data_IF_678054496921
#
_entry.id   IF_678054496921
#
_cell.length_a   1.000
_cell.length_b   1.000
_cell.length_c   1.000
_cell.angle_alpha   90.00
_cell.angle_beta   90.00
_cell.angle_gamma   90.00
#
_symmetry.space_group_name_H-M   'P 1'
#
loop_
_entity.id
_entity.type
_entity.pdbx_description
1 polymer ?
#
# COMPACT_ATOMS: atom_id res chain seq x y z
N UNK A 1 25.36 19.88 -10.73
CA UNK A 1 25.57 18.81 -10.99
C UNK A 1 25.05 18.07 -12.00
N UNK A 2 25.57 17.53 -13.08
CA UNK A 2 24.25 16.98 -14.09
C UNK A 2 23.83 15.67 -13.66
N UNK A 3 22.82 15.35 -14.03
CA UNK A 3 22.26 14.00 -13.31
C UNK A 3 23.00 12.62 -14.15
N UNK A 4 23.93 12.16 -13.36
CA UNK A 4 24.75 11.02 -14.35
C UNK A 4 23.18 10.14 -15.10
N UNK A 5 23.54 9.46 -16.37
CA UNK A 5 22.16 8.70 -16.95
C UNK A 5 21.69 7.35 -15.58
N UNK A 6 21.20 7.38 -15.12
CA UNK A 6 20.78 5.80 -14.27
C UNK A 6 19.98 5.55 -15.26
N UNK A 7 19.86 4.36 -15.94
CA UNK A 7 19.32 3.84 -17.12
C UNK A 7 17.30 3.87 -16.42
N UNK A 8 16.68 5.00 -16.74
CA UNK A 8 14.95 5.28 -16.33
C UNK A 8 14.69 4.55 -17.14
N UNK A 9 13.45 3.79 -15.74
CA UNK A 9 12.35 2.31 -16.40
C UNK A 9 11.79 3.41 -17.27
N UNK A 10 10.82 2.76 -18.14
CA UNK A 10 10.10 3.59 -19.68
C UNK A 10 8.51 4.08 -18.57
N UNK A 11 8.21 5.11 -18.78
CA UNK A 11 6.91 5.16 -18.24
C UNK A 11 5.21 4.50 -18.57
N UNK A 12 5.86 4.38 -20.43
CA UNK A 12 4.83 3.78 -21.16
C UNK A 12 5.71 2.77 -21.79
N UNK A 13 4.60 1.51 -21.72
CA UNK A 13 5.33 0.25 -22.19
C UNK A 13 4.11 -0.21 -23.06
N UNK A 14 3.83 -0.91 -24.21
CA UNK A 14 3.03 -1.33 -25.22
C UNK A 14 3.46 -2.38 -26.16
N UNK A 15 3.38 -3.70 -26.24
CA UNK A 15 4.05 -4.80 -26.24
C UNK A 15 5.73 -4.78 -26.04
N UNK A 16 6.43 -4.74 -27.54
CA UNK A 16 7.81 -4.31 -27.50
C UNK A 16 8.29 -2.56 -27.09
N UNK A 17 7.31 -1.95 -27.45
CA UNK A 17 7.68 -0.66 -27.47
C UNK A 17 7.86 -0.21 -25.98
N UNK A 18 9.02 0.82 -25.43
CA UNK A 18 8.89 0.74 -24.54
C UNK A 18 9.75 2.76 -24.53
N UNK A 19 8.67 3.77 -23.79
CA UNK A 19 9.17 5.16 -24.15
C UNK A 19 8.83 5.69 -23.13
N UNK A 20 9.30 7.22 -22.47
CA UNK A 20 9.00 8.23 -21.40
C UNK A 20 8.73 9.05 -21.71
N UNK A 21 7.49 9.17 -21.65
CA UNK A 21 6.22 10.46 -22.05
C UNK A 21 5.68 11.07 -20.97
N UNK A 22 5.71 10.70 -19.84
CA UNK A 22 5.45 10.95 -18.83
C UNK A 22 6.31 11.58 -17.67
N UNK A 23 5.99 13.24 -17.45
CA UNK A 23 6.95 14.22 -16.96
C UNK A 23 6.08 14.69 -16.17
N UNK A 24 6.45 14.74 -14.53
CA UNK A 24 6.04 15.99 -13.70
C UNK A 24 6.99 17.25 -13.49
N UNK A 25 6.90 18.61 -13.66
CA UNK A 25 7.12 19.38 -13.39
C UNK A 25 7.07 20.40 -12.70
N UNK A 26 8.05 20.75 -11.78
CA UNK A 26 8.13 21.49 -10.92
C UNK A 26 8.69 22.97 -10.35
N UNK A 27 7.87 23.85 -9.76
CA UNK A 27 8.41 25.36 -9.86
C UNK A 27 9.69 25.88 -8.68
N UNK A 28 10.56 26.41 -8.89
CA UNK A 28 11.33 26.39 -7.89
C UNK A 28 11.44 26.73 -6.84
N UNK A 29 10.39 27.59 -6.04
CA UNK A 29 9.61 27.39 -5.02
C UNK A 29 9.38 26.74 -4.51
N UNK A 30 8.99 25.31 -4.89
CA UNK A 30 8.44 23.44 -4.55
C UNK A 30 9.59 22.77 -4.21
N UNK A 31 10.46 23.26 -4.87
CA UNK A 31 12.06 21.98 -4.89
C UNK A 31 11.86 21.60 -3.53
N UNK A 32 12.16 22.36 -2.35
CA UNK A 32 12.59 21.90 -1.02
C UNK A 32 11.24 21.42 -0.53
N UNK A 33 9.97 21.32 -1.01
CA UNK A 33 8.72 20.74 -0.51
C UNK A 33 8.71 19.49 -0.91
N UNK A 34 9.29 19.29 -2.22
CA UNK A 34 8.72 18.25 -2.82
C UNK A 34 9.84 16.90 -2.27
N UNK A 35 9.38 15.51 -2.22
CA UNK A 35 10.48 14.26 -1.81
C UNK A 35 10.06 13.27 -2.68
N UNK A 36 9.97 11.96 -2.19
CA UNK A 36 9.65 10.72 -2.76
C UNK A 36 9.54 10.42 -4.04
N UNK A 37 10.14 11.21 -5.19
CA UNK A 37 9.93 10.34 -6.43
C UNK A 37 9.66 9.20 -6.90
N UNK A 38 8.16 8.64 -7.12
CA UNK A 38 8.49 7.13 -7.58
C UNK A 38 7.64 7.33 -8.82
N UNK A 39 8.29 5.72 -9.82
CA UNK A 39 7.93 5.41 -10.71
C UNK A 39 7.04 3.98 -10.54
N UNK A 40 5.96 3.66 -10.47
CA UNK A 40 5.13 2.33 -10.12
C UNK A 40 4.62 1.37 -11.24
N UNK A 41 5.01 0.45 -11.70
CA UNK A 41 4.01 -0.20 -12.21
C UNK A 41 2.77 -0.42 -11.51
N UNK A 42 1.61 -0.09 -12.96
CA UNK A 42 0.14 -1.02 -12.77
C UNK A 42 0.03 -1.75 -13.41
N UNK A 43 -0.97 -2.80 -13.12
CA UNK A 43 -1.36 -3.94 -14.05
C UNK A 43 -1.51 -3.32 -15.35
N UNK A 44 -0.84 -4.44 -16.01
CA UNK A 44 -1.24 -3.99 -17.92
C UNK A 44 -2.42 -4.19 -18.31
N UNK A 45 -3.59 -4.86 -17.43
CA UNK A 45 -4.61 -5.16 -17.93
C UNK A 45 -5.81 -3.64 -17.50
N UNK A 46 -4.81 -2.71 -16.92
CA UNK A 46 -5.73 -1.20 -16.46
C UNK A 46 -5.12 -0.31 -17.06
N UNK A 47 -3.66 -0.41 -17.53
CA UNK A 47 -3.12 0.98 -18.31
C UNK A 47 -1.27 0.43 -18.66
N UNK A 48 -1.15 0.82 -20.29
CA UNK A 48 0.24 0.92 -20.62
C UNK A 48 1.28 1.84 -20.32
N UNK A 49 0.36 2.75 -19.07
CA UNK A 49 1.70 3.29 -18.52
C UNK A 49 1.91 3.28 -16.98
N UNK A 50 2.80 3.82 -16.50
CA UNK A 50 3.81 3.76 -15.44
C UNK A 50 2.89 5.14 -14.34
N UNK A 51 2.61 4.51 -13.26
CA UNK A 51 2.25 5.44 -12.40
C UNK A 51 3.46 6.15 -11.81
N UNK A 52 3.40 7.74 -11.78
CA UNK A 52 3.96 9.05 -11.33
C UNK A 52 3.77 9.36 -10.21
N UNK A 53 4.40 9.46 -9.15
CA UNK A 53 3.89 10.03 -7.75
C UNK A 53 5.18 10.70 -7.01
N UNK A 54 4.50 11.89 -6.93
CA UNK A 54 5.77 12.73 -5.72
C UNK A 54 4.67 13.33 -4.26
N UNK A 55 5.35 13.43 -3.00
CA UNK A 55 4.86 13.77 -2.38
C UNK A 55 5.01 15.04 -1.74
N UNK A 56 4.35 15.83 -2.37
CA UNK A 56 4.35 17.35 -1.66
C UNK A 56 4.01 17.62 -0.04
N UNK A 57 5.39 18.74 0.56
CA UNK A 57 5.08 18.98 2.07
C UNK A 57 4.31 20.12 2.06
N UNK A 58 2.87 19.83 2.34
CA UNK A 58 2.00 20.97 2.64
C UNK A 58 1.96 21.26 3.96
N UNK A 59 1.55 22.41 4.62
CA UNK A 59 1.05 23.24 6.18
C UNK A 59 -0.17 21.92 6.35
N UNK A 60 0.41 21.12 8.02
CA UNK A 60 -0.64 20.44 8.51
C UNK A 60 -2.04 20.61 8.91
N UNK A 61 -2.71 20.78 8.12
CA UNK A 61 -4.22 21.32 8.74
C UNK A 61 -4.99 20.54 9.39
N UNK A 62 -4.85 20.84 11.18
CA UNK A 62 -5.83 19.84 11.64
C UNK A 62 -7.10 19.83 11.46
N UNK A 63 -7.35 18.63 10.60
CA UNK A 63 -9.05 18.22 10.07
C UNK A 63 -9.70 17.55 11.31
N UNK A 64 -8.90 17.02 12.61
CA UNK A 64 -9.46 16.52 13.43
C UNK A 64 -9.06 14.78 13.43
N UNK A 65 -9.82 13.76 14.34
CA UNK A 65 -9.32 12.91 14.52
C UNK A 65 -10.22 11.75 12.98
N UNK A 66 -11.07 12.25 12.95
CA UNK A 66 -11.82 11.90 12.12
C UNK A 66 -13.03 10.69 12.61
N UNK A 67 -13.85 9.95 12.18
CA UNK A 67 -14.65 8.95 11.98
C UNK A 67 -14.14 7.92 11.96
N UNK A 68 -13.75 7.19 12.79
CA UNK A 68 -13.55 5.88 12.83
C UNK A 68 -14.64 5.20 12.36
N UNK A 69 -13.74 4.24 10.91
CA UNK A 69 -14.50 2.83 10.84
C UNK A 69 -14.16 1.88 10.76
N UNK A 70 -14.47 0.80 11.32
CA UNK A 70 -13.99 -1.06 11.15
C UNK A 70 -14.00 -0.93 9.42
N UNK A 71 -12.81 -2.03 9.23
CA UNK A 71 -12.13 -2.26 7.85
C UNK A 71 -13.08 -4.08 7.93
N UNK A 72 -13.98 -4.43 7.37
CA UNK A 72 -14.51 -5.35 7.17
C UNK A 72 -13.61 -6.19 6.42
N UNK A 73 -12.68 -6.54 5.50
CA UNK A 73 -11.56 -7.05 4.41
C UNK A 73 -10.68 -7.88 5.86
N UNK A 74 -10.51 -7.42 6.99
CA UNK A 74 -9.95 -7.70 8.06
C UNK A 74 -9.97 -9.21 8.57
N UNK A 75 -11.52 -9.25 8.63
CA UNK A 75 -12.17 -10.72 8.80
C UNK A 75 -12.10 -11.69 7.80
N UNK A 76 -11.59 -11.30 6.58
CA UNK A 76 -11.09 -12.40 5.68
C UNK A 76 -9.58 -12.92 5.98
N UNK A 77 -8.88 -11.95 7.04
CA UNK A 77 -7.16 -12.67 7.13
C UNK A 77 -7.00 -13.58 8.38
N UNK A 78 -6.87 -14.83 8.39
CA UNK A 78 -6.77 -16.08 9.40
C UNK A 78 -6.09 -15.38 10.67
N UNK A 79 -5.15 -14.70 10.45
CA UNK A 79 -3.90 -13.81 11.14
C UNK A 79 -4.96 -13.14 12.00
N UNK A 80 -5.58 -12.11 11.68
CA UNK A 80 -6.78 -11.46 12.74
C UNK A 80 -7.90 -12.03 13.36
N UNK A 81 -8.08 -12.92 12.40
CA UNK A 81 -9.16 -13.68 12.77
C UNK A 81 -8.93 -14.32 14.66
N UNK A 82 -7.45 -14.95 14.36
CA UNK A 82 -7.36 -15.47 15.40
C UNK A 82 -7.14 -14.92 16.49
N UNK A 83 -6.26 -13.61 16.38
CA UNK A 83 -5.76 -12.73 17.24
C UNK A 83 -7.33 -11.90 17.76
N UNK A 84 -8.15 -11.88 17.43
CA UNK A 84 -9.69 -11.37 17.33
C UNK A 84 -10.20 -11.94 18.82
N UNK A 85 -10.11 -13.40 18.03
CA UNK A 85 -10.89 -14.64 19.15
C UNK A 85 -10.27 -14.62 20.75
N UNK A 86 -8.82 -14.53 20.62
CA UNK A 86 -7.68 -14.62 21.47
C UNK A 86 -8.23 -13.45 22.58
N UNK A 87 -8.35 -12.28 21.80
CA UNK A 87 -8.28 -10.96 22.58
C UNK A 87 -10.12 -11.13 23.42
N UNK A 88 -11.01 -11.49 22.83
CA UNK A 88 -12.80 -11.48 22.85
C UNK A 88 -12.37 -12.42 24.12
N UNK A 89 -11.66 -14.08 24.12
CA UNK A 89 -11.41 -14.79 24.79
C UNK A 89 -11.22 -14.28 26.61
N UNK A 90 -9.85 -13.56 26.20
CA UNK A 90 -9.47 -12.76 27.34
C UNK A 90 -9.85 -11.87 28.01
N UNK A 91 -11.02 -10.78 27.32
CA UNK A 91 -11.89 -10.01 27.68
C UNK A 91 -12.70 -10.64 28.30
N UNK A 92 -13.96 -11.75 28.02
CA UNK A 92 -14.88 -12.39 28.88
C UNK A 92 -14.12 -13.28 29.97
N UNK A 93 -12.60 -13.65 29.98
CA UNK A 93 -12.12 -14.59 30.75
C UNK A 93 -12.51 -13.86 32.23
N UNK A 94 -12.21 -12.59 32.73
CA UNK A 94 -12.59 -11.77 34.35
C UNK A 94 -13.35 -10.73 33.90
N UNK A 95 -14.88 -10.89 34.02
CA UNK A 95 -15.73 -9.92 33.47
C UNK A 95 -15.60 -9.02 34.72
N UNK A 96 -15.70 -8.05 34.30
CA UNK A 96 -16.00 -6.77 35.60
C UNK A 96 -17.35 -6.67 36.17
N UNK A 97 -18.38 -7.52 36.98
CA UNK A 97 -19.30 -7.74 37.24
C UNK A 97 -20.13 -6.43 38.37
N UNK A 98 -18.58 -5.55 38.33
CA UNK A 98 -18.96 -3.99 38.81
C UNK A 98 -19.60 -3.49 38.40
N UNK A 99 -19.37 -3.31 36.76
CA UNK A 99 -18.93 -2.26 35.80
C UNK A 99 -20.75 -2.54 34.92
N UNK A 100 -21.71 -1.45 34.71
CA UNK A 100 -22.25 -1.59 34.10
C UNK A 100 -22.39 -2.36 32.76
N UNK A 101 -23.17 -3.25 32.22
CA UNK A 101 -23.45 -3.58 30.70
C UNK A 101 -23.00 -2.85 29.53
N UNK A 102 -23.05 -1.44 30.08
CA UNK A 102 -23.22 -0.66 29.01
C UNK A 102 -21.48 -0.05 28.93
N UNK A 103 -21.03 0.05 30.00
CA UNK A 103 -19.64 0.91 30.14
C UNK A 103 -18.70 -0.88 29.52
N UNK A 104 -19.09 -2.07 29.78
CA UNK A 104 -18.57 -3.40 29.74
C UNK A 104 -18.37 -3.31 28.03
N UNK A 105 -19.41 -3.11 27.39
CA UNK A 105 -20.04 -2.97 25.99
C UNK A 105 -19.29 -1.78 25.43
N UNK A 106 -19.12 -0.14 25.94
CA UNK A 106 -18.05 0.95 25.42
C UNK A 106 -16.26 0.12 25.50
N UNK A 107 -16.04 -0.38 26.78
CA UNK A 107 -14.76 -1.17 26.69
C UNK A 107 -14.27 -2.25 25.52
N UNK A 108 -15.48 -3.32 25.68
CA UNK A 108 -15.50 -4.27 24.59
C UNK A 108 -14.76 -3.32 23.15
N UNK A 109 -15.75 -2.45 22.52
CA UNK A 109 -15.59 -1.67 21.34
C UNK A 109 -14.24 -0.70 21.12
N UNK A 110 -13.89 -0.17 22.06
CA UNK A 110 -12.48 0.41 22.97
C UNK A 110 -11.71 -0.52 22.39
N UNK A 111 -11.16 -1.91 22.59
CA UNK A 111 -10.43 -2.82 22.46
C UNK A 111 -10.20 -3.10 20.98
N UNK A 112 -11.79 -3.79 20.45
CA UNK A 112 -11.74 -3.73 18.82
C UNK A 112 -11.05 -2.67 18.31
N UNK A 113 -11.40 -1.76 18.72
CA UNK A 113 -10.84 -0.51 17.67
C UNK A 113 -9.47 -0.31 17.81
N UNK A 114 -8.88 -0.30 18.64
CA UNK A 114 -7.25 -0.25 19.12
C UNK A 114 -7.09 -1.60 18.64
N UNK A 115 -7.37 -2.98 18.64
CA UNK A 115 -6.76 -4.05 18.52
C UNK A 115 -6.79 -4.24 16.84
N UNK A 116 -7.77 -3.89 15.82
CA UNK A 116 -8.03 -3.42 14.60
C UNK A 116 -6.88 -2.44 14.18
N UNK A 117 -7.13 -1.56 14.64
CA UNK A 117 -6.38 -0.21 14.06
C UNK A 117 -4.68 -0.14 13.63
N UNK A 118 -4.24 -1.04 15.10
CA UNK A 118 -2.56 -1.73 15.42
C UNK A 118 -2.36 -2.89 14.35
N UNK A 119 -3.13 -3.41 14.27
CA UNK A 119 -3.12 -4.78 13.20
C UNK A 119 -3.07 -4.35 12.28
N UNK A 120 -4.09 -3.32 11.30
CA UNK A 120 -4.21 -2.77 10.11
C UNK A 120 -3.07 -1.92 10.22
N UNK A 121 -2.54 -1.06 10.53
CA UNK A 121 -1.26 -0.08 10.45
C UNK A 121 -0.08 -1.47 10.16
N UNK A 122 -0.06 -2.62 11.03
CA UNK A 122 1.43 -3.32 10.64
C UNK A 122 0.58 -4.30 9.41
N UNK A 123 -0.19 -4.62 9.30
CA UNK A 123 -0.97 -5.36 7.75
C UNK A 123 -0.27 -4.62 6.99
N UNK A 124 -1.28 -2.84 6.42
CA UNK A 124 -0.75 -2.41 5.43
C UNK A 124 0.78 -1.77 5.23
N UNK A 125 1.46 -1.50 6.75
CA UNK A 125 3.05 -1.70 6.16
C UNK A 125 3.80 -2.94 5.33
N UNK A 126 3.29 -3.94 6.07
CA UNK A 126 3.77 -5.08 5.71
C UNK A 126 3.72 -5.21 3.60
N UNK A 127 2.33 -4.76 3.25
CA UNK A 127 1.76 -5.06 2.62
C UNK A 127 2.37 -4.23 1.48
N UNK A 128 2.52 -2.28 1.58
CA UNK A 128 3.67 -1.56 0.97
C UNK A 128 4.72 -2.10 0.87
N UNK A 129 5.95 -2.40 2.12
CA UNK A 129 7.02 -2.79 2.64
C UNK A 129 6.74 -4.23 0.93
N UNK A 130 5.93 -5.18 0.76
CA UNK A 130 6.39 -6.35 -0.40
C UNK A 130 5.92 -5.47 -1.37
N UNK A 131 5.08 -5.13 -1.73
CA UNK A 131 4.85 -3.65 -2.89
C UNK A 131 6.26 -2.78 -3.44
N UNK A 132 6.68 -2.61 -2.66
CA UNK A 132 8.04 -1.52 -2.82
C UNK A 132 9.10 -2.53 -3.40
N UNK A 133 9.59 -4.38 -2.63
CA UNK A 133 10.39 -4.47 -3.21
C UNK A 133 10.42 -5.26 -4.35
N UNK A 134 8.88 -5.86 -4.79
CA UNK A 134 8.43 -6.34 -5.84
C UNK A 134 8.47 -4.98 -7.11
N UNK A 135 8.03 -3.77 -7.07
CA UNK A 135 8.53 -2.87 -7.77
C UNK A 135 9.88 -2.33 -7.55
N UNK A 136 11.07 -2.47 -7.35
CA UNK A 136 12.46 -2.60 -7.18
C UNK A 136 13.09 -3.65 -7.92
N UNK A 137 12.39 -4.69 -7.93
CA UNK A 137 13.05 -6.22 -8.16
C UNK A 137 12.57 -6.30 -9.95
N UNK A 138 11.42 -5.72 -10.25
CA UNK A 138 11.12 -5.28 -11.64
C UNK A 138 11.89 -4.49 -12.15
N UNK A 139 12.36 -3.20 -11.66
CA UNK A 139 12.98 -2.55 -12.01
C UNK A 139 14.12 -2.70 -12.49
N UNK A 140 15.01 -3.44 -11.80
CA UNK A 140 16.24 -4.38 -11.75
C UNK A 140 16.29 -5.39 -13.56
N UNK A 141 15.13 -6.12 -13.37
CA UNK A 141 14.81 -6.78 -14.12
C UNK A 141 14.98 -6.27 -15.69
N UNK A 142 14.24 -4.86 -16.06
CA UNK A 142 13.85 -4.51 -16.38
C UNK A 142 15.70 -3.68 -17.46
N UNK A 143 15.98 -3.57 -16.05
CA UNK A 143 17.58 -2.77 -16.71
C UNK A 143 18.39 -3.58 -17.42
N UNK A 144 18.25 -4.86 -16.58
CA UNK A 144 19.57 -5.90 -16.98
C UNK A 144 19.84 -6.04 -18.65
N UNK A 145 18.78 -5.82 -19.32
CA UNK A 145 19.27 -5.77 -20.42
C UNK A 145 18.78 -7.51 -21.29
N UNK A 146 18.57 -7.63 -22.44
CA UNK A 146 17.60 -8.53 -23.18
C UNK A 146 17.46 -9.66 -22.28
N UNK A 147 15.77 -9.73 -22.29
CA UNK A 147 15.24 -10.55 -21.27
C UNK A 147 15.75 -12.27 -22.06
N UNK A 148 16.24 -12.75 -21.81
CA UNK A 148 16.31 -14.42 -21.98
C UNK A 148 15.26 -14.72 -21.01
N UNK A 149 14.44 -15.91 -21.94
CA UNK A 149 13.53 -16.91 -21.29
C UNK A 149 12.98 -17.10 -19.98
N UNK A 150 14.20 -16.89 -19.08
CA UNK A 150 14.20 -17.19 -17.26
C UNK A 150 13.84 -15.91 -17.19
N UNK A 151 14.33 -15.05 -17.39
CA UNK A 151 14.34 -13.44 -17.04
C UNK A 151 12.51 -12.90 -17.39
N UNK A 152 12.38 -13.35 -18.52
CA UNK A 152 11.08 -13.07 -19.11
C UNK A 152 9.94 -14.07 -17.76
N UNK A 153 9.79 -15.24 -17.56
CA UNK A 153 9.28 -15.74 -16.43
C UNK A 153 9.22 -15.10 -15.24
N UNK A 154 10.48 -14.82 -14.84
CA UNK A 154 10.72 -13.53 -13.69
C UNK A 154 9.77 -12.52 -13.45
N UNK A 155 9.70 -11.47 -14.41
CA UNK A 155 9.09 -10.97 -14.93
C UNK A 155 7.84 -10.72 -15.20
N UNK A 156 6.79 -11.59 -15.37
CA UNK A 156 5.78 -12.61 -15.53
C UNK A 156 5.33 -12.40 -14.23
N UNK A 157 5.89 -13.41 -13.35
CA UNK A 157 5.46 -13.79 -11.80
C UNK A 157 5.43 -12.43 -10.61
N UNK A 158 6.62 -11.81 -11.09
CA UNK A 158 7.20 -10.39 -10.50
C UNK A 158 5.49 -9.54 -10.71
N UNK A 159 5.19 -9.29 -12.16
CA UNK A 159 4.58 -8.10 -12.02
C UNK A 159 2.80 -9.17 -12.01
N UNK A 160 2.81 -10.01 -11.53
CA UNK A 160 1.80 -10.81 -11.44
C UNK A 160 1.27 -10.59 -10.00
N UNK A 161 2.53 -10.99 -9.48
CA UNK A 161 2.47 -10.52 -7.71
C UNK A 161 2.05 -9.02 -7.71
N UNK A 162 2.54 -8.38 -7.99
CA UNK A 162 2.25 -6.67 -8.36
C UNK A 162 0.86 -6.84 -8.50
N UNK A 163 0.43 -7.38 -9.37
CA UNK A 163 -0.77 -7.00 -9.65
C UNK A 163 -2.01 -7.46 -8.61
N UNK A 164 -1.91 -8.64 -8.02
CA UNK A 164 -2.80 -9.03 -7.02
C UNK A 164 -2.59 -8.29 -5.90
N UNK A 165 -1.69 -7.85 -5.59
CA UNK A 165 -1.24 -6.97 -4.11
C UNK A 165 -2.26 -5.49 -4.56
N UNK A 166 -2.14 -4.62 -5.46
CA UNK A 166 -2.35 -3.35 -6.07
C UNK A 166 -4.44 -3.70 -5.96
N UNK A 167 -4.78 -4.76 -6.75
CA UNK A 167 -5.95 -4.89 -7.04
C UNK A 167 -6.62 -5.24 -4.93
N UNK A 168 -5.97 -6.01 -4.17
CA UNK A 168 -6.35 -5.81 -3.57
C UNK A 168 -6.55 -4.59 -2.71
N UNK A 169 -5.81 -4.06 -2.50
CA UNK A 169 -5.31 -2.64 -2.18
C UNK A 169 -6.70 -1.62 -2.46
N UNK A 170 -7.02 -1.99 -3.91
CA UNK A 170 -8.08 -1.14 -4.50
C UNK A 170 -9.46 -1.67 -4.21
N UNK A 171 -9.38 -2.83 -3.85
CA UNK A 171 -11.03 -2.99 -3.40
C UNK A 171 -11.27 -2.47 -2.25
N UNK A 172 -10.30 -2.68 -1.24
CA UNK A 172 -10.47 -2.06 0.34
C UNK A 172 -10.52 -0.79 0.09
N UNK A 173 -9.91 0.14 -0.93
CA UNK A 173 -9.87 1.41 -1.02
C UNK A 173 -11.87 2.11 -1.38
N UNK A 174 -12.24 1.06 -1.87
CA UNK A 174 -13.55 1.04 -2.55
C UNK A 174 -14.53 0.79 -1.64
N UNK A 175 -14.18 0.40 -0.39
CA UNK A 175 -15.10 0.63 0.87
C UNK A 175 -15.45 1.61 1.74
N UNK A 176 -14.56 2.63 1.39
CA UNK A 176 -14.26 4.00 1.66
C UNK A 176 -14.93 4.92 0.69
N UNK A 177 -15.67 4.70 0.16
CA UNK A 177 -16.40 5.61 -0.88
C UNK A 177 -17.98 5.31 -0.47
#
# INVERSE_FOLDING_TARGET
MVPTRTHTVPTFQRGSQRTTIDYIFITPMLRTKVNNFQQQFLPSAWTDHALLTVDIQVAKVDIGPGVWRFNPTLLSQPSFQKLLLTALDMFFLKPDNQCPVTQQWDKLKDMIKWLTTDFAKRYHSGCRNQLRLLQQQRAALLQQGELDAHHREDLIAVESRISALIQDQTEQLLLRT
#
